data_IF_773683755656
#
_entry.id   IF_773683755656
#
_cell.length_a   1.000
_cell.length_b   1.000
_cell.length_c   1.000
_cell.angle_alpha   90.00
_cell.angle_beta   90.00
_cell.angle_gamma   90.00
#
_symmetry.space_group_name_H-M   'P 1'
#
loop_
_entity.id
_entity.type
_entity.pdbx_description
1 polymer ?
#
# COMPACT_ATOMS: atom_id res chain seq x y z
N UNK A 1 -26.11 -38.76 9.09
CA UNK A 1 -25.40 -37.63 9.11
C UNK A 1 -24.14 -37.72 9.42
N UNK A 2 -22.97 -37.03 8.34
CA UNK A 2 -22.07 -36.42 8.84
C UNK A 2 -21.81 -35.33 9.58
N UNK A 3 -20.91 -34.94 10.53
CA UNK A 3 -21.20 -33.72 10.91
C UNK A 3 -20.38 -32.65 9.53
N UNK A 4 -20.16 -31.50 9.11
CA UNK A 4 -19.68 -30.83 8.29
C UNK A 4 -18.62 -30.10 9.16
N UNK A 5 -17.62 -30.51 9.03
CA UNK A 5 -16.13 -29.96 9.05
C UNK A 5 -16.52 -28.93 8.14
N UNK A 6 -16.55 -27.52 8.84
CA UNK A 6 -16.05 -26.12 8.55
C UNK A 6 -14.32 -26.43 8.28
N UNK A 7 -13.89 -25.85 7.43
CA UNK A 7 -12.14 -25.95 7.29
C UNK A 7 -12.20 -24.28 7.60
N UNK A 8 -11.59 -24.13 8.91
CA UNK A 8 -11.30 -22.94 9.14
C UNK A 8 -10.19 -22.49 8.35
N UNK A 9 -10.32 -22.12 7.12
CA UNK A 9 -9.23 -21.71 6.38
C UNK A 9 -8.93 -20.10 6.72
N UNK A 10 -9.29 -19.31 7.43
CA UNK A 10 -8.72 -17.84 7.81
C UNK A 10 -7.77 -18.04 8.96
N UNK A 11 -6.67 -19.05 8.64
CA UNK A 11 -5.96 -18.92 10.04
C UNK A 11 -4.16 -18.80 9.64
N UNK A 12 -3.86 -19.50 8.28
CA UNK A 12 -2.98 -18.90 7.84
C UNK A 12 -2.81 -18.44 6.62
N UNK A 13 -3.34 -17.66 6.00
CA UNK A 13 -2.91 -16.35 4.85
C UNK A 13 -1.54 -16.62 6.01
N UNK A 14 -0.53 -16.98 4.63
CA UNK A 14 1.17 -16.72 4.81
C UNK A 14 0.90 -15.45 4.03
N UNK A 15 0.51 -14.76 4.61
CA UNK A 15 1.11 -13.24 4.02
C UNK A 15 2.32 -13.13 4.07
N UNK A 16 2.44 -13.38 2.34
CA UNK A 16 4.62 -12.48 2.55
C UNK A 16 4.62 -11.59 3.34
N UNK A 17 5.64 -11.46 3.94
CA UNK A 17 6.19 -9.82 4.23
C UNK A 17 6.12 -9.06 3.87
N UNK A 18 5.56 -7.81 3.58
CA UNK A 18 5.08 -6.47 3.63
C UNK A 18 6.67 -6.22 3.05
N UNK A 19 6.90 -5.35 1.71
CA UNK A 19 8.27 -5.37 1.33
C UNK A 19 8.26 -3.92 2.35
N UNK A 20 9.99 -3.69 2.64
CA UNK A 20 10.60 -2.48 3.24
C UNK A 20 10.08 -1.60 1.83
N UNK A 21 10.34 -0.14 2.38
CA UNK A 21 9.87 1.16 1.49
C UNK A 21 11.10 1.13 0.04
N UNK A 22 12.76 0.10 0.66
CA UNK A 22 13.75 0.15 -0.21
C UNK A 22 13.24 -0.70 -1.19
N UNK A 23 12.78 -2.15 -1.13
CA UNK A 23 12.39 -3.34 -2.01
C UNK A 23 11.24 -2.91 -2.81
N UNK A 24 10.27 -2.35 -1.89
CA UNK A 24 9.20 -1.97 -2.98
C UNK A 24 9.33 -1.05 -3.77
N UNK A 25 10.23 -0.39 -3.92
CA UNK A 25 10.92 1.24 -4.58
C UNK A 25 12.02 0.66 -5.89
N UNK A 26 12.86 -0.35 -5.57
CA UNK A 26 13.77 -1.09 -5.87
C UNK A 26 13.75 -2.55 -6.44
N UNK A 27 12.83 -2.90 -6.05
CA UNK A 27 13.09 -4.69 -6.48
C UNK A 27 12.04 -4.80 -7.76
N UNK A 28 11.40 -6.57 -7.88
CA UNK A 28 11.01 -6.54 -9.14
C UNK A 28 9.82 -6.26 -9.31
N UNK A 29 8.83 -6.23 -8.21
CA UNK A 29 8.02 -4.96 -8.35
C UNK A 29 7.53 -3.69 -8.11
N UNK A 30 8.64 -2.93 -8.41
CA UNK A 30 8.93 -1.47 -8.57
C UNK A 30 7.71 -1.08 -9.09
N UNK A 31 7.70 -1.19 -10.11
CA UNK A 31 6.62 -0.83 -11.31
C UNK A 31 5.40 -0.48 -10.70
N UNK A 32 4.84 -1.73 -10.23
CA UNK A 32 3.64 -2.28 -9.82
C UNK A 32 3.60 -1.58 -8.50
N UNK A 33 4.46 -1.03 -7.88
CA UNK A 33 4.59 -0.09 -6.65
C UNK A 33 4.14 1.23 -6.77
N UNK A 34 5.11 1.91 -8.07
CA UNK A 34 5.11 3.37 -7.95
C UNK A 34 3.53 3.35 -8.97
N UNK A 35 3.12 2.26 -9.86
CA UNK A 35 1.80 2.59 -10.31
C UNK A 35 0.60 2.79 -9.38
N UNK A 36 0.70 1.52 -8.61
CA UNK A 36 -0.36 1.78 -7.20
C UNK A 36 -0.16 3.29 -6.42
N UNK A 37 1.14 3.71 -5.84
CA UNK A 37 1.29 4.92 -5.33
C UNK A 37 0.70 6.45 -6.33
N UNK A 38 1.11 6.10 -7.49
CA UNK A 38 0.21 6.89 -8.59
C UNK A 38 -1.16 7.02 -8.58
N UNK A 39 -1.38 6.43 -8.72
CA UNK A 39 -3.09 5.78 -8.41
C UNK A 39 -4.01 6.16 -7.43
N UNK A 40 -2.80 6.05 -6.26
CA UNK A 40 -3.27 6.76 -5.02
C UNK A 40 -3.52 8.29 -4.66
N UNK A 41 -2.36 8.75 -4.65
CA UNK A 41 -2.12 10.36 -4.81
C UNK A 41 -3.39 10.73 -6.10
N UNK A 42 -3.36 10.23 -7.07
CA UNK A 42 -4.60 11.06 -8.18
C UNK A 42 -5.61 10.92 -7.56
N UNK A 43 -6.21 10.04 -6.89
CA UNK A 43 -7.32 9.90 -6.11
C UNK A 43 -7.29 10.89 -4.87
N UNK A 44 -6.20 11.26 -4.09
CA UNK A 44 -6.49 12.20 -3.27
C UNK A 44 -6.86 13.42 -3.89
N UNK A 45 -5.99 13.81 -5.18
CA UNK A 45 -6.32 15.12 -5.38
C UNK A 45 -7.64 15.02 -6.39
N UNK A 46 -8.49 14.11 -6.99
CA UNK A 46 -9.59 14.30 -7.23
C UNK A 46 -10.55 14.63 -6.60
N UNK A 47 -10.60 14.08 -5.04
CA UNK A 47 -11.39 13.92 -3.85
C UNK A 47 -11.18 15.32 -3.61
N UNK A 48 -10.26 16.00 -3.34
CA UNK A 48 -10.18 17.42 -3.08
C UNK A 48 -9.82 17.24 -1.71
N UNK A 49 -8.99 16.23 -0.76
CA UNK A 49 -8.83 15.79 0.26
C UNK A 49 -7.44 16.05 1.06
N UNK A 50 -6.93 16.79 -0.14
CA UNK A 50 -5.78 17.16 0.47
C UNK A 50 -5.20 17.76 -0.66
N UNK A 51 -4.07 19.29 -0.11
CA UNK A 51 -3.90 20.20 -1.02
C UNK A 51 -1.94 19.85 -0.62
N UNK A 52 -1.41 20.47 -1.81
CA UNK A 52 0.24 20.29 -1.64
C UNK A 52 0.36 21.63 -1.67
N UNK A 53 0.87 22.16 -1.12
CA UNK A 53 1.48 23.29 -0.17
C UNK A 53 2.63 23.65 -0.42
N UNK A 54 3.53 24.60 -0.32
CA UNK A 54 4.76 25.37 -0.33
C UNK A 54 5.32 25.04 1.17
N UNK A 55 6.39 24.20 0.92
CA UNK A 55 7.14 24.13 2.71
C UNK A 55 7.36 25.50 2.98
N UNK A 56 7.35 25.35 4.43
CA UNK A 56 7.60 26.78 5.17
C UNK A 56 8.67 27.29 4.97
N UNK A 57 9.17 28.56 4.65
CA UNK A 57 10.51 28.80 4.53
C UNK A 57 11.02 28.40 6.19
N UNK A 58 12.37 28.19 5.70
CA UNK A 58 13.68 27.50 7.17
C UNK A 58 12.98 26.16 7.85
N UNK A 59 12.19 25.57 7.58
CA UNK A 59 12.96 23.89 8.25
C UNK A 59 13.41 23.27 7.16
N UNK A 60 14.54 23.02 8.12
CA UNK A 60 15.37 21.74 7.76
C UNK A 60 14.56 20.36 7.43
N UNK A 61 14.37 20.52 5.75
CA UNK A 61 13.73 18.60 5.81
C UNK A 61 15.24 18.21 5.67
#
# INVERSE_FOLDING_TARGET
MSPISYPTEWALATAEPEPTLQQALNGPDAIEWQEAIDYEISQLEKLGAWEVVDAPPRVNI
#
